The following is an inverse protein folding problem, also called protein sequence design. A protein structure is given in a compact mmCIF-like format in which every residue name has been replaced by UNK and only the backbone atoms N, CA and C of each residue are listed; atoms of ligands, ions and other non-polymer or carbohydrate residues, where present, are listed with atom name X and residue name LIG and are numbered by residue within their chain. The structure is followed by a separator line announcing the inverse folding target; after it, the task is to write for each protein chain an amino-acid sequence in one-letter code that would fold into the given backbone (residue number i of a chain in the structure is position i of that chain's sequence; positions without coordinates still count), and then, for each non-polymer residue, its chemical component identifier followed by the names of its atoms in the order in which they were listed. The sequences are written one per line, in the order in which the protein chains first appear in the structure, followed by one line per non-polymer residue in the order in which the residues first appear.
data_IF_914023421473
#
_entry.id   IF_914023421473
#
_cell.length_a   1.000
_cell.length_b   1.000
_cell.length_c   1.000
_cell.angle_alpha   90.00
_cell.angle_beta   90.00
_cell.angle_gamma   90.00
#
_symmetry.space_group_name_H-M   'P 1'
#
loop_
_entity.id
_entity.type
_entity.pdbx_description
1 polymer ?
#
# COMPACT_ATOMS: atom_id res chain seq x y z
N UNK A 1 -32.79 -29.13 -81.03
CA UNK A 1 -32.76 -27.93 -80.48
C UNK A 1 -33.08 -28.42 -78.79
N UNK A 2 -31.74 -28.71 -78.15
CA UNK A 2 -31.92 -29.38 -76.57
C UNK A 2 -31.40 -27.30 -75.67
N UNK A 3 -32.27 -27.21 -75.06
CA UNK A 3 -31.61 -26.04 -74.38
C UNK A 3 -31.35 -26.80 -72.89
N UNK A 4 -30.34 -26.57 -72.24
CA UNK A 4 -29.91 -27.22 -71.02
C UNK A 4 -29.65 -26.04 -69.96
N UNK A 5 -30.43 -25.97 -69.42
CA UNK A 5 -31.29 -24.93 -68.07
C UNK A 5 -29.66 -25.21 -67.22
N UNK A 6 -28.87 -25.13 -66.70
CA UNK A 6 -28.01 -24.74 -66.19
C UNK A 6 -28.58 -24.09 -64.65
N UNK A 7 -28.91 -24.86 -63.75
CA UNK A 7 -29.04 -24.22 -62.69
C UNK A 7 -28.30 -24.69 -61.59
N UNK A 8 -27.10 -22.72 -61.52
CA UNK A 8 -26.20 -22.76 -60.49
C UNK A 8 -26.74 -22.48 -59.18
N UNK A 9 -27.11 -23.42 -58.71
CA UNK A 9 -27.12 -23.42 -56.77
C UNK A 9 -25.98 -22.83 -56.40
N UNK A 10 -26.16 -21.29 -56.00
CA UNK A 10 -24.64 -20.86 -55.58
C UNK A 10 -25.16 -21.09 -53.62
N UNK A 11 -24.41 -21.67 -53.09
CA UNK A 11 -24.65 -22.23 -51.81
C UNK A 11 -23.84 -21.28 -51.19
N UNK A 12 -24.88 -20.57 -50.07
CA UNK A 12 -23.77 -19.47 -49.52
C UNK A 12 -23.21 -19.72 -48.23
N UNK A 13 -22.33 -20.34 -47.57
CA UNK A 13 -21.62 -20.59 -46.24
C UNK A 13 -21.80 -19.20 -45.65
N UNK A 14 -22.31 -18.87 -44.86
CA UNK A 14 -22.17 -17.90 -43.86
C UNK A 14 -21.19 -18.28 -43.03
N UNK A 15 -20.03 -17.56 -42.68
CA UNK A 15 -19.10 -17.59 -41.70
C UNK A 15 -19.70 -17.70 -40.40
N UNK A 16 -20.10 -18.42 -39.63
CA UNK A 16 -20.42 -18.22 -38.21
C UNK A 16 -19.32 -17.89 -37.84
N UNK A 17 -19.33 -16.20 -37.13
CA UNK A 17 -18.64 -15.68 -36.40
C UNK A 17 -18.71 -15.88 -35.44
N UNK A 18 -17.87 -17.06 -34.44
CA UNK A 18 -18.11 -17.47 -33.16
C UNK A 18 -17.57 -16.20 -32.55
N UNK A 19 -18.33 -15.27 -31.80
CA UNK A 19 -17.51 -14.12 -31.65
C UNK A 19 -17.77 -15.06 -30.03
N UNK A 20 -16.23 -14.79 -29.83
CA UNK A 20 -15.61 -15.21 -28.49
C UNK A 20 -16.28 -14.00 -27.31
N UNK A 21 -17.17 -14.28 -26.46
CA UNK A 21 -17.67 -14.13 -25.64
C UNK A 21 -16.53 -14.21 -24.51
N UNK A 22 -15.63 -12.73 -24.65
CA UNK A 22 -14.61 -12.39 -23.79
C UNK A 22 -15.39 -12.14 -22.17
N UNK A 23 -15.37 -13.21 -21.38
CA UNK A 23 -15.77 -13.35 -20.37
C UNK A 23 -14.98 -12.50 -19.34
N UNK A 24 -14.85 -11.11 -18.94
CA UNK A 24 -15.12 -10.11 -18.21
C UNK A 24 -14.01 -10.97 -17.37
N UNK A 25 -12.84 -11.70 -17.27
CA UNK A 25 -11.78 -11.96 -16.66
C UNK A 25 -12.17 -11.70 -15.17
N UNK A 26 -12.69 -11.96 -14.36
CA UNK A 26 -12.28 -11.40 -12.92
C UNK A 26 -11.47 -11.50 -12.50
N UNK A 27 -11.26 -10.15 -12.03
CA UNK A 27 -9.90 -9.53 -11.25
C UNK A 27 -9.58 -10.67 -10.23
N UNK A 28 -8.06 -11.31 -10.50
CA UNK A 28 -7.74 -12.52 -9.40
C UNK A 28 -8.18 -11.90 -8.07
N UNK A 29 -8.87 -12.70 -7.52
CA UNK A 29 -9.23 -12.67 -6.20
C UNK A 29 -8.11 -12.05 -5.42
N UNK A 30 -8.05 -10.44 -4.75
CA UNK A 30 -7.19 -9.88 -4.41
C UNK A 30 -6.29 -11.04 -3.51
N UNK A 31 -4.93 -11.14 -3.21
CA UNK A 31 -4.82 -12.15 -2.44
C UNK A 31 -4.89 -11.91 -1.20
N UNK A 32 -5.26 -12.80 0.16
CA UNK A 32 -5.92 -12.70 1.56
C UNK A 32 -5.11 -11.39 2.27
N UNK A 33 -5.73 -10.26 2.32
CA UNK A 33 -5.26 -9.24 3.26
C UNK A 33 -4.09 -9.81 3.96
N UNK A 34 -2.80 -9.67 3.80
CA UNK A 34 -1.63 -9.69 3.95
C UNK A 34 -2.13 -9.35 6.00
N UNK A 35 -1.91 -10.33 6.59
CA UNK A 35 -1.75 -9.95 8.45
C UNK A 35 -1.64 -8.43 8.50
N UNK A 36 -2.57 -7.39 9.32
CA UNK A 36 -2.11 -6.26 8.84
C UNK A 36 -2.67 -5.38 10.47
N UNK A 37 -1.38 -4.85 11.05
CA UNK A 37 -2.03 -4.31 12.00
C UNK A 37 -1.78 -2.47 11.63
N UNK A 38 -2.18 -2.05 12.81
CA UNK A 38 -1.66 -0.60 13.14
C UNK A 38 -1.33 -0.41 14.38
N UNK A 39 0.32 0.09 14.38
CA UNK A 39 0.51 1.26 15.72
C UNK A 39 0.71 2.25 15.46
N UNK A 40 0.48 3.45 16.68
CA UNK A 40 0.57 4.63 16.62
C UNK A 40 1.75 4.99 17.84
N UNK A 41 2.64 5.97 17.15
CA UNK A 41 3.55 5.91 19.03
C UNK A 41 4.22 7.16 18.62
N UNK A 42 5.29 6.89 18.75
CA UNK A 42 6.83 7.50 18.86
C UNK A 42 7.99 6.76 18.22
N UNK A 43 8.26 7.88 17.28
CA UNK A 43 9.73 6.93 16.29
C UNK A 43 11.10 7.16 18.04
N UNK A 44 11.69 5.91 18.12
CA UNK A 44 12.40 5.48 18.84
C UNK A 44 14.02 5.42 17.75
N UNK A 45 13.82 4.81 16.90
CA UNK A 45 15.10 4.61 16.16
C UNK A 45 14.32 4.79 14.78
N UNK A 46 15.67 5.74 14.13
CA UNK A 46 15.41 5.19 12.73
C UNK A 46 17.48 5.40 11.99
N UNK A 47 16.98 4.28 11.47
CA UNK A 47 17.87 3.80 9.90
C UNK A 47 17.49 4.18 8.50
N UNK A 48 18.16 5.10 8.16
CA UNK A 48 17.39 5.63 6.48
C UNK A 48 17.90 4.66 5.52
N UNK A 49 19.47 4.24 5.85
CA UNK A 49 20.23 3.74 5.08
C UNK A 49 19.22 2.20 4.97
N UNK A 50 19.45 1.59 5.99
CA UNK A 50 18.50 0.31 6.24
C UNK A 50 17.17 0.19 5.73
N UNK A 51 16.37 1.28 5.81
CA UNK A 51 15.06 1.32 5.90
C UNK A 51 14.35 0.93 6.86
N UNK A 52 14.92 0.55 8.18
CA UNK A 52 14.39 0.40 9.39
C UNK A 52 13.84 1.76 10.34
N UNK A 53 13.08 2.10 11.02
CA UNK A 53 12.05 2.45 11.86
C UNK A 53 11.67 1.92 13.11
N UNK A 54 11.97 2.21 14.14
CA UNK A 54 11.41 1.37 15.47
C UNK A 54 10.09 2.65 16.10
N UNK A 55 8.93 1.99 16.56
CA UNK A 55 7.84 2.85 17.10
C UNK A 55 7.63 2.29 18.18
N UNK A 56 7.76 3.19 19.65
CA UNK A 56 6.97 2.67 20.54
C UNK A 56 6.14 3.31 21.01
N UNK A 57 4.97 2.15 21.56
CA UNK A 57 3.50 2.70 21.75
C UNK A 57 3.54 2.41 23.20
N UNK A 58 2.41 2.78 23.77
CA UNK A 58 2.13 2.81 25.22
C UNK A 58 3.14 3.55 25.97
N UNK A 59 2.45 2.66 27.53
CA UNK A 59 3.25 3.78 28.75
C UNK A 59 3.78 2.12 29.59
N UNK A 60 4.82 2.32 30.59
CA UNK A 60 4.95 1.46 31.21
C UNK A 60 5.05 -0.20 30.94
N UNK A 61 4.18 -1.60 31.58
CA UNK A 61 4.35 -2.49 31.23
C UNK A 61 3.44 -2.56 30.04
N UNK A 62 2.59 -1.53 29.76
CA UNK A 62 2.33 -1.33 28.48
C UNK A 62 2.83 -1.11 27.01
N UNK A 63 3.97 -0.82 27.60
CA UNK A 63 5.21 -0.13 26.30
C UNK A 63 5.36 -1.41 25.08
N UNK A 64 5.16 -1.08 24.48
CA UNK A 64 5.24 -1.95 23.31
C UNK A 64 6.33 -1.61 22.21
N UNK A 65 7.44 -2.18 21.45
CA UNK A 65 7.97 -1.51 20.45
C UNK A 65 8.24 -2.12 19.36
N UNK A 66 8.05 -1.50 17.98
CA UNK A 66 7.52 -2.33 16.90
C UNK A 66 9.21 -1.54 15.64
N UNK A 67 9.10 -2.13 15.45
CA UNK A 67 10.22 -2.52 14.14
C UNK A 67 9.88 -2.89 13.13
N UNK A 68 10.06 -1.72 12.20
CA UNK A 68 9.19 -1.45 10.77
C UNK A 68 10.45 -1.64 10.18
N UNK A 69 10.12 -2.44 8.93
CA UNK A 69 11.21 -2.19 7.30
C UNK A 69 10.55 -1.35 6.77
N UNK A 70 11.06 -0.51 6.01
CA UNK A 70 10.11 0.51 5.20
C UNK A 70 10.88 0.69 3.85
N UNK A 71 10.57 0.07 2.85
CA UNK A 71 10.88 -0.09 1.33
C UNK A 71 10.34 0.56 0.88
N UNK A 72 11.73 1.17 -0.01
CA UNK A 72 11.63 2.19 -1.20
C UNK A 72 10.02 2.29 -2.24
N UNK A 73 9.02 2.96 -1.88
CA UNK A 73 8.01 3.40 -2.17
C UNK A 73 7.03 3.32 -1.46
N UNK A 74 7.22 2.97 -0.05
CA UNK A 74 6.18 2.68 0.92
C UNK A 74 5.60 4.32 1.28
N UNK A 75 4.51 4.82 0.71
CA UNK A 75 3.53 6.43 0.84
C UNK A 75 4.03 6.68 2.82
N UNK A 76 5.05 7.57 2.53
CA UNK A 76 4.89 8.22 4.21
C UNK A 76 4.69 9.90 3.98
N UNK A 77 3.33 10.05 4.73
CA UNK A 77 3.07 11.42 5.14
C UNK A 77 3.01 12.27 6.27
N UNK A 78 3.23 13.73 5.78
CA UNK A 78 3.20 14.22 7.17
C UNK A 78 1.77 14.91 7.50
N UNK A 79 0.85 14.71 8.38
CA UNK A 79 -0.32 15.66 8.91
C UNK A 79 0.20 16.59 9.61
N UNK A 80 0.52 17.40 9.96
CA UNK A 80 1.23 17.83 10.97
C UNK A 80 0.93 19.47 10.36
N UNK A 81 -0.32 19.72 10.34
CA UNK A 81 -0.74 21.35 10.08
C UNK A 81 -1.95 20.90 9.44
N UNK A 82 -2.28 20.02 9.22
CA UNK A 82 -3.75 19.61 8.63
C UNK A 82 -3.93 19.16 7.30
N UNK A 83 -3.13 19.15 6.27
CA UNK A 83 -2.45 18.55 5.01
C UNK A 83 -1.83 17.59 5.02
N UNK A 84 -2.07 16.56 4.28
CA UNK A 84 -1.18 15.41 4.47
C UNK A 84 -0.03 15.88 2.52
N UNK A 85 1.14 16.04 3.23
CA UNK A 85 2.26 15.84 2.62
C UNK A 85 3.00 15.07 2.12
N UNK A 86 3.87 14.93 1.18
CA UNK A 86 4.27 13.55 0.90
C UNK A 86 5.87 13.56 1.52
N UNK A 87 6.24 13.09 2.07
CA UNK A 87 7.85 13.53 2.83
C UNK A 87 8.65 11.75 2.86
N UNK A 88 10.17 11.87 2.67
CA UNK A 88 11.09 10.79 2.80
C UNK A 88 11.56 10.73 4.10
N UNK A 89 11.61 9.32 3.98
CA UNK A 89 12.32 8.36 5.10
C UNK A 89 13.17 9.37 6.21
N UNK A 90 14.34 9.96 5.60
CA UNK A 90 15.40 10.68 6.00
C UNK A 90 14.74 11.88 7.18
N UNK A 91 13.10 12.37 6.48
CA UNK A 91 12.89 13.81 7.15
C UNK A 91 11.90 13.15 8.25
N UNK A 92 11.90 12.11 8.69
CA UNK A 92 11.12 11.71 10.12
C UNK A 92 12.61 11.83 11.20
N UNK A 93 12.55 12.04 11.75
CA UNK A 93 12.96 12.62 13.25
C UNK A 93 12.59 11.94 14.71
N UNK A 94 13.89 11.47 15.49
CA UNK A 94 13.28 10.78 16.81
C UNK A 94 12.82 11.81 18.01
N UNK A 95 11.03 10.89 18.27
CA UNK A 95 10.40 11.95 18.64
C UNK A 95 8.90 11.82 18.08
N UNK A 96 9.25 11.83 16.82
CA UNK A 96 8.47 12.28 15.63
C UNK A 96 7.00 11.06 16.51
N UNK A 97 5.60 11.67 16.14
CA UNK A 97 4.18 11.02 16.57
C UNK A 97 4.00 9.97 14.95
N UNK A 98 4.06 9.02 15.24
CA UNK A 98 3.54 8.28 13.55
C UNK A 98 2.35 6.92 13.94
N UNK A 99 1.55 7.44 12.82
CA UNK A 99 0.71 6.24 12.50
C UNK A 99 0.82 5.19 11.91
N UNK A 100 1.44 4.43 11.59
CA UNK A 100 1.73 2.78 10.70
C UNK A 100 1.35 1.69 10.67
N UNK A 101 0.62 2.11 9.04
CA UNK A 101 0.26 0.41 8.92
C UNK A 101 1.04 -0.97 8.90
N UNK A 102 1.29 -1.69 9.19
CA UNK A 102 2.14 -2.92 8.86
C UNK A 102 1.75 -4.59 8.89
N UNK A 103 2.52 -5.23 7.86
CA UNK A 103 2.15 -6.73 8.60
C UNK A 103 3.19 -7.81 8.35
N UNK A 104 3.29 -9.02 8.43
CA UNK A 104 3.73 -10.05 8.67
C UNK A 104 4.27 -10.67 10.37
N UNK A 105 4.46 -11.60 10.37
CA UNK A 105 4.41 -12.77 11.03
C UNK A 105 5.85 -12.51 12.28
N UNK A 106 7.09 -12.23 11.89
CA UNK A 106 8.00 -11.78 12.50
C UNK A 106 8.73 -9.91 12.41
N UNK A 107 9.22 -9.60 13.29
CA UNK A 107 10.03 -8.36 12.99
C UNK A 107 11.56 -8.39 12.26
N UNK A 108 11.71 -7.58 11.71
CA UNK A 108 10.97 -6.56 11.71
C UNK A 108 9.85 -6.37 10.45
N UNK A 109 8.42 -5.86 10.97
CA UNK A 109 7.24 -6.02 10.08
C UNK A 109 7.78 -4.75 8.92
N UNK A 110 6.78 -5.34 7.97
CA UNK A 110 6.63 -4.60 6.79
C UNK A 110 5.57 -3.36 6.68
N UNK A 111 6.49 -2.12 6.86
CA UNK A 111 5.29 -1.06 6.87
C UNK A 111 4.71 -0.80 5.18
N UNK A 112 3.32 -0.59 4.98
CA UNK A 112 2.14 -0.49 4.42
C UNK A 112 2.36 1.17 4.22
N UNK A 113 2.52 1.57 5.33
CA UNK A 113 1.90 3.21 4.90
C UNK A 113 2.55 3.73 6.56
N UNK A 114 3.49 4.77 6.54
CA UNK A 114 3.48 5.60 7.76
C UNK A 114 3.13 7.03 7.27
N UNK A 115 2.56 7.20 8.47
CA UNK A 115 1.96 8.86 8.70
C UNK A 115 2.35 9.63 9.69
N UNK A 116 3.13 10.44 10.22
CA UNK A 116 3.27 11.10 10.72
C UNK A 116 1.95 12.61 11.47
N UNK A 117 2.17 12.62 12.82
CA UNK A 117 0.20 13.03 13.62
C UNK A 117 1.11 14.04 13.98
N UNK A 118 2.35 14.49 14.21
CA UNK A 118 3.49 15.22 15.43
C UNK A 118 3.79 14.64 15.84
N UNK A 119 4.63 15.46 16.54
CA UNK A 119 6.05 15.14 17.26
C UNK A 119 5.55 15.60 18.79
N UNK A 120 6.86 14.69 19.01
CA UNK A 120 6.63 15.13 20.70
C UNK A 120 7.91 16.15 20.94
N UNK A 121 7.53 17.10 20.61
CA UNK A 121 8.72 18.20 21.38
C UNK A 121 8.48 18.43 22.61
N UNK A 122 9.85 17.74 23.26
CA UNK A 122 10.25 18.15 24.67
C UNK A 122 10.23 19.04 24.12
N UNK A 123 8.80 19.94 25.38
CA UNK A 123 8.56 21.23 25.55
C UNK A 123 9.49 21.78 26.46
N UNK A 124 10.58 22.46 26.16
CA UNK A 124 11.55 23.82 26.17
C UNK A 124 10.30 24.86 25.83
N UNK A 125 9.48 25.07 27.01
CA UNK A 125 8.43 26.20 26.84
C UNK A 125 9.83 27.21 26.67
N UNK A 126 10.11 27.85 25.91
CA UNK A 126 10.63 29.00 26.01
C UNK A 126 9.69 30.04 26.22
N UNK A 127 9.56 29.91 27.45
CA UNK A 127 8.69 31.31 28.35
C UNK A 127 9.41 32.36 27.61
N UNK A 128 9.08 33.60 27.66
CA UNK A 128 9.64 34.52 27.43
C UNK A 128 9.62 35.20 28.42
#
# INVERSE_FOLDING_TARGET
MRTITSLSVVLFIAPLTTAAAQQPTAAPPAPPAAPHDTVRGAIRSIDAQAGLVEVSSGVGYALRVVQLRVPAGVPITNRDGGQAESIKIGELRLGDVVRASFGGQTAPFLAYTIERVGSMETGVSSRP
#
